data_IF_553259141731
#
_entry.id   IF_553259141731
#
_cell.length_a   1.000
_cell.length_b   1.000
_cell.length_c   1.000
_cell.angle_alpha   90.00
_cell.angle_beta   90.00
_cell.angle_gamma   90.00
#
_symmetry.space_group_name_H-M   'P 1'
#
loop_
_entity.id
_entity.type
_entity.pdbx_description
1 polymer ?
#
# COMPACT_ATOMS: atom_id res chain seq x y z
N UNK A 1 -17.42 -22.45 11.17
CA UNK A 1 -17.78 -22.35 10.02
C UNK A 1 -16.48 -22.70 8.96
N UNK A 2 -15.88 -21.77 9.58
CA UNK A 2 -13.96 -21.40 8.86
C UNK A 2 -13.47 -22.61 8.23
N UNK A 3 -13.14 -23.61 9.64
CA UNK A 3 -12.95 -24.39 8.87
C UNK A 3 -13.23 -25.68 7.80
N UNK A 4 -14.84 -25.72 7.85
CA UNK A 4 -15.35 -26.12 6.71
C UNK A 4 -15.14 -25.58 6.04
N UNK A 5 -15.77 -24.33 5.79
CA UNK A 5 -15.58 -23.62 4.60
C UNK A 5 -13.78 -23.65 3.39
N UNK A 6 -13.06 -23.45 4.72
CA UNK A 6 -11.66 -23.47 4.35
C UNK A 6 -11.23 -25.57 3.64
N UNK A 7 -11.91 -25.83 4.59
CA UNK A 7 -12.16 -28.10 4.15
C UNK A 7 -12.43 -27.65 2.51
N UNK A 8 -13.55 -27.10 2.60
CA UNK A 8 -14.53 -27.30 1.35
C UNK A 8 -13.75 -26.86 0.10
N UNK A 9 -12.99 -25.55 0.18
CA UNK A 9 -11.51 -25.33 -0.86
C UNK A 9 -11.04 -25.72 -0.89
N UNK A 10 -10.05 -26.46 0.06
CA UNK A 10 -8.84 -27.42 -0.39
C UNK A 10 -9.08 -28.23 -1.11
N UNK A 11 -10.48 -29.00 -0.99
CA UNK A 11 -11.33 -30.03 -1.87
C UNK A 11 -11.39 -29.77 -3.23
N UNK A 12 -12.18 -28.77 -3.66
CA UNK A 12 -12.49 -28.05 -4.73
C UNK A 12 -11.24 -27.70 -5.41
N UNK A 13 -9.91 -27.47 -5.06
CA UNK A 13 -8.92 -26.34 -6.01
C UNK A 13 -8.67 -27.85 -6.53
N UNK A 14 -8.06 -29.32 -6.59
CA UNK A 14 -7.97 -29.96 -7.80
C UNK A 14 -8.60 -29.95 -9.14
N UNK A 15 -9.96 -29.64 -9.14
CA UNK A 15 -11.18 -29.77 -10.07
C UNK A 15 -10.67 -28.14 -10.84
N UNK A 16 -10.50 -28.39 -12.10
CA UNK A 16 -10.03 -27.10 -12.75
C UNK A 16 -11.52 -26.37 -12.78
N UNK A 17 -12.60 -26.99 -13.44
CA UNK A 17 -13.54 -26.25 -13.16
C UNK A 17 -14.53 -25.68 -12.20
N UNK A 18 -14.08 -26.20 -10.86
CA UNK A 18 -14.57 -25.74 -9.24
C UNK A 18 -13.42 -24.73 -9.30
N UNK A 19 -12.03 -24.65 -9.14
CA UNK A 19 -10.67 -23.86 -8.68
C UNK A 19 -11.48 -22.16 -9.39
N UNK A 20 -12.10 -22.54 -10.34
CA UNK A 20 -12.13 -21.24 -11.55
C UNK A 20 -13.11 -20.46 -11.27
N UNK A 21 -14.18 -21.13 -10.78
CA UNK A 21 -15.88 -20.23 -10.51
C UNK A 21 -16.03 -19.20 -9.52
N UNK A 22 -16.62 -18.55 -9.75
CA UNK A 22 -16.92 -17.28 -8.96
C UNK A 22 -17.21 -17.52 -7.89
N UNK A 23 -17.64 -18.86 -6.99
CA UNK A 23 -17.78 -18.98 -5.70
C UNK A 23 -16.61 -19.66 -5.45
N UNK A 24 -15.78 -20.09 -5.44
CA UNK A 24 -14.15 -20.43 -5.27
C UNK A 24 -13.38 -19.02 -4.85
N UNK A 25 -13.57 -18.22 -6.05
CA UNK A 25 -13.20 -16.65 -5.22
C UNK A 25 -13.74 -16.62 -4.50
N UNK A 26 -15.07 -16.29 -4.59
CA UNK A 26 -15.53 -15.97 -3.30
C UNK A 26 -15.65 -16.39 -2.09
N UNK A 27 -15.62 -17.43 -1.91
CA UNK A 27 -15.30 -18.13 -0.62
C UNK A 27 -13.53 -17.94 -0.52
N UNK A 28 -12.51 -17.80 -1.06
CA UNK A 28 -11.21 -16.87 -1.09
C UNK A 28 -11.45 -15.22 -0.29
N UNK A 29 -12.17 -14.66 -0.92
CA UNK A 29 -12.38 -13.55 -0.78
C UNK A 29 -12.60 -13.39 1.10
N UNK A 30 -13.97 -14.22 1.11
CA UNK A 30 -14.78 -14.10 2.64
C UNK A 30 -13.60 -14.44 3.38
N UNK A 31 -12.74 -15.66 3.21
CA UNK A 31 -11.75 -16.64 4.14
C UNK A 31 -10.23 -15.24 4.44
N UNK A 32 -10.41 -14.75 3.51
CA UNK A 32 -9.12 -13.48 3.94
C UNK A 32 -9.84 -12.24 4.81
N UNK A 33 -11.23 -11.61 4.55
CA UNK A 33 -11.71 -11.05 5.54
C UNK A 33 -12.18 -11.61 6.71
N UNK A 34 -12.41 -12.56 6.78
CA UNK A 34 -12.49 -13.29 8.05
C UNK A 34 -11.26 -13.61 9.19
N UNK A 35 -9.80 -13.77 8.64
CA UNK A 35 -8.81 -13.63 8.58
C UNK A 35 -7.70 -12.38 9.27
N UNK A 36 -8.35 -11.29 8.72
CA UNK A 36 -8.42 -9.70 8.48
C UNK A 36 -9.02 -9.62 10.10
N UNK A 37 -10.32 -9.95 10.51
CA UNK A 37 -10.58 -9.63 11.74
C UNK A 37 -10.07 -10.47 12.76
N UNK A 38 -9.81 -11.99 12.54
CA UNK A 38 -10.06 -13.09 13.50
C UNK A 38 -8.42 -13.28 14.18
N UNK A 39 -7.42 -13.00 13.24
CA UNK A 39 -5.99 -12.87 12.98
C UNK A 39 -5.71 -14.13 13.97
N UNK A 40 -6.19 -15.04 12.55
CA UNK A 40 -5.68 -16.67 13.88
C UNK A 40 -4.22 -16.71 13.89
N UNK A 41 -3.45 -16.23 12.74
CA UNK A 41 -2.02 -15.92 13.16
C UNK A 41 -2.09 -14.53 12.48
N UNK A 42 -1.13 -13.84 12.74
CA UNK A 42 -0.44 -12.65 12.30
C UNK A 42 -0.73 -12.33 10.55
N UNK A 43 -0.59 -13.42 10.14
CA UNK A 43 -0.25 -13.38 8.83
C UNK A 43 -0.87 -14.70 7.76
N UNK A 44 -1.74 -14.81 8.70
CA UNK A 44 -3.01 -15.95 7.62
C UNK A 44 -3.99 -15.20 6.92
N UNK A 45 -4.45 -13.50 7.14
CA UNK A 45 -5.29 -12.69 6.26
C UNK A 45 -3.87 -12.73 4.94
N UNK A 46 -3.06 -12.19 4.95
CA UNK A 46 -1.89 -12.21 3.86
C UNK A 46 -2.11 -13.34 2.88
N UNK A 47 -1.88 -14.69 3.24
CA UNK A 47 -2.14 -15.54 2.82
C UNK A 47 -3.39 -16.12 1.88
N UNK A 48 -4.59 -15.85 2.87
CA UNK A 48 -5.93 -16.10 1.71
C UNK A 48 -5.58 -14.45 1.04
N UNK A 49 -5.51 -13.75 0.98
CA UNK A 49 -5.82 -12.53 0.43
C UNK A 49 -4.58 -13.11 -1.09
N UNK A 50 -3.39 -13.75 -0.95
CA UNK A 50 -2.71 -14.36 -1.97
C UNK A 50 -3.26 -15.34 -2.80
N UNK A 51 -4.08 -16.31 -1.83
CA UNK A 51 -4.73 -17.13 -2.75
C UNK A 51 -6.19 -16.47 -3.73
N UNK A 52 -6.59 -15.37 -3.12
CA UNK A 52 -7.61 -14.33 -3.84
C UNK A 52 -7.06 -13.91 -5.09
N UNK A 53 -5.94 -13.69 -5.24
CA UNK A 53 -4.86 -12.82 -5.98
C UNK A 53 -4.47 -13.29 -6.87
N UNK A 54 -4.45 -14.96 -6.49
CA UNK A 54 -3.75 -15.90 -7.36
C UNK A 54 -5.12 -16.55 -8.16
N UNK A 55 -6.45 -16.85 -7.64
CA UNK A 55 -7.58 -17.39 -8.20
C UNK A 55 -7.80 -15.85 -9.28
N UNK A 56 -8.10 -14.90 -8.83
CA UNK A 56 -8.24 -13.78 -9.58
C UNK A 56 -7.61 -13.34 -11.09
N UNK A 57 -5.85 -13.58 -10.93
CA UNK A 57 -4.62 -13.46 -11.98
C UNK A 57 -5.52 -14.99 -12.84
N UNK A 58 -5.40 -16.16 -12.17
CA UNK A 58 -5.75 -17.37 -13.43
C UNK A 58 -7.09 -17.12 -14.07
N UNK A 59 -7.89 -16.54 -13.39
CA UNK A 59 -9.18 -16.38 -14.47
C UNK A 59 -8.99 -15.39 -15.41
N UNK A 60 -8.79 -14.80 -15.08
CA UNK A 60 -8.07 -13.37 -16.08
C UNK A 60 -9.31 -12.22 -16.27
N UNK A 61 -8.92 -10.91 -16.33
CA UNK A 61 -9.62 -9.71 -16.19
C UNK A 61 -11.14 -10.25 -17.17
N UNK A 62 -11.34 -10.95 -18.41
CA UNK A 62 -12.61 -11.22 -18.90
C UNK A 62 -13.49 -12.11 -17.87
N UNK A 63 -13.19 -12.80 -17.01
CA UNK A 63 -14.36 -13.62 -16.53
C UNK A 63 -14.58 -12.53 -15.08
N UNK A 64 -13.89 -11.54 -15.55
CA UNK A 64 -14.90 -10.47 -14.64
C UNK A 64 -15.74 -9.28 -15.20
N UNK A 65 -16.22 -9.47 -15.95
CA UNK A 65 -16.86 -8.20 -16.81
C UNK A 65 -18.36 -7.99 -16.50
N UNK A 66 -19.14 -9.24 -16.05
CA UNK A 66 -20.16 -9.09 -15.40
C UNK A 66 -20.61 -9.97 -14.39
N UNK A 67 -21.68 -10.15 -14.02
CA UNK A 67 -21.81 -10.71 -12.99
C UNK A 67 -21.07 -10.88 -11.39
N UNK A 68 -21.10 -12.07 -10.90
CA UNK A 68 -20.70 -11.76 -9.48
C UNK A 68 -19.02 -12.12 -9.28
N UNK A 69 -18.43 -12.14 -10.68
CA UNK A 69 -17.48 -12.29 -10.89
C UNK A 69 -16.61 -10.58 -10.21
N UNK A 70 -17.56 -9.61 -11.60
CA UNK A 70 -17.77 -8.34 -11.28
C UNK A 70 -17.55 -7.60 -10.04
N UNK A 71 -18.40 -8.34 -9.39
CA UNK A 71 -18.68 -7.40 -7.80
C UNK A 71 -17.18 -8.36 -7.16
N UNK A 72 -16.70 -9.31 -7.27
CA UNK A 72 -15.83 -9.71 -6.13
C UNK A 72 -14.71 -8.84 -6.85
N UNK A 73 -14.26 -8.59 -7.79
CA UNK A 73 -13.06 -7.69 -8.05
C UNK A 73 -13.65 -6.40 -7.73
N UNK A 74 -14.73 -5.56 -7.78
CA UNK A 74 -14.71 -4.04 -7.31
C UNK A 74 -14.62 -4.29 -5.43
N UNK A 75 -15.12 -4.90 -5.04
CA UNK A 75 -15.79 -5.68 -3.69
C UNK A 75 -14.40 -5.36 -2.99
N UNK A 76 -13.04 -6.49 -3.17
CA UNK A 76 -11.83 -7.10 -3.53
C UNK A 76 -10.37 -5.92 -3.72
N UNK A 77 -10.66 -5.07 -4.64
CA UNK A 77 -9.73 -4.48 -5.45
C UNK A 77 -8.71 -3.14 -4.36
N UNK A 78 -9.23 -2.86 -3.62
CA UNK A 78 -8.82 -2.55 -2.31
C UNK A 78 -7.79 -2.93 -1.44
N UNK A 79 -8.42 -4.23 -1.22
CA UNK A 79 -7.49 -4.98 -0.78
C UNK A 79 -6.37 -5.05 -0.96
N UNK A 80 -6.32 -5.89 -2.34
CA UNK A 80 -5.03 -5.91 -3.39
C UNK A 80 -4.37 -5.55 -2.97
N UNK A 81 -4.51 -3.79 -3.51
CA UNK A 81 -3.70 -2.96 -2.95
C UNK A 81 -2.96 -3.15 -1.77
N UNK A 82 -3.56 -2.81 -0.53
CA UNK A 82 -3.52 -2.82 0.66
C UNK A 82 -2.23 -3.93 0.64
N UNK A 83 -3.13 -4.67 0.77
CA UNK A 83 -1.97 -6.35 0.49
C UNK A 83 -0.37 -6.17 0.17
N UNK A 84 -0.62 -5.70 -1.27
CA UNK A 84 0.99 -4.86 -2.01
C UNK A 84 1.69 -3.99 -1.49
N UNK A 85 0.82 -3.36 -0.73
CA UNK A 85 1.74 -1.61 0.31
C UNK A 85 2.25 -2.53 1.38
N UNK A 86 1.59 -3.34 2.06
CA UNK A 86 2.02 -4.65 3.16
C UNK A 86 3.16 -5.15 2.85
N UNK A 87 3.17 -5.73 1.94
CA UNK A 87 4.08 -6.95 1.78
C UNK A 87 5.41 -6.21 1.06
N UNK A 88 5.12 -4.55 0.51
CA UNK A 88 6.08 -4.39 -0.78
C UNK A 88 5.88 -4.51 -1.67
N UNK A 89 5.69 -5.06 -2.30
CA UNK A 89 5.37 -5.43 -3.76
C UNK A 89 4.55 -5.04 -4.95
N UNK A 90 4.98 -5.38 -5.67
CA UNK A 90 4.05 -4.74 -7.05
C UNK A 90 2.69 -5.19 -6.58
N UNK A 91 1.59 -4.50 -7.37
CA UNK A 91 -0.01 -4.93 -6.91
C UNK A 91 -0.35 -5.09 -8.79
N UNK A 92 -0.67 -6.54 -9.04
CA UNK A 92 -0.84 -7.36 -10.21
C UNK A 92 -2.04 -6.09 -11.26
N UNK A 93 -2.49 -5.18 -9.84
CA UNK A 93 -3.78 -4.68 -10.43
C UNK A 93 -2.85 -3.49 -11.28
N UNK A 94 -1.65 -2.97 -11.32
CA UNK A 94 -1.06 -2.25 -12.11
C UNK A 94 -0.51 -2.32 -13.50
N UNK A 95 -1.26 -3.88 -13.70
CA UNK A 95 -0.48 -4.58 -15.12
C UNK A 95 -1.60 -3.95 -16.35
N UNK A 96 -0.79 -4.14 -17.21
CA UNK A 96 -1.82 -3.08 -18.86
C UNK A 96 -3.29 -3.92 -19.23
N UNK A 97 -3.44 -5.29 -18.51
CA UNK A 97 -4.79 -5.99 -19.05
C UNK A 97 -5.75 -5.49 -18.05
N UNK A 98 -5.42 -5.89 -16.60
CA UNK A 98 -6.16 -4.87 -15.83
C UNK A 98 -6.61 -3.27 -15.74
N UNK A 99 -5.36 -2.65 -16.24
CA UNK A 99 -5.81 -1.23 -16.16
C UNK A 99 -6.85 -0.98 -17.31
N UNK A 100 -6.27 -1.83 -18.52
CA UNK A 100 -7.57 -2.03 -19.36
C UNK A 100 -8.98 -2.26 -18.96
N UNK A 101 -8.75 -3.35 -18.38
CA UNK A 101 -10.40 -3.82 -17.82
C UNK A 101 -10.96 -2.61 -16.67
N UNK A 102 -9.83 -1.96 -15.97
CA UNK A 102 -10.39 -1.28 -15.29
C UNK A 102 -11.04 0.21 -16.32
N UNK A 103 -10.30 0.45 -17.43
CA UNK A 103 -10.75 1.44 -17.82
C UNK A 103 -12.36 1.18 -18.38
N UNK A 104 -12.50 -0.17 -19.13
CA UNK A 104 -13.40 -0.45 -19.41
C UNK A 104 -14.70 -0.34 -18.34
N UNK A 105 -14.57 -0.84 -17.28
CA UNK A 105 -15.45 -0.93 -15.82
C UNK A 105 -16.03 0.25 -15.62
N UNK A 106 -14.79 1.46 -15.50
CA UNK A 106 -15.28 2.98 -15.52
C UNK A 106 -16.23 3.42 -16.51
N UNK A 107 -16.08 3.30 -17.60
CA UNK A 107 -16.48 3.65 -18.63
C UNK A 107 -18.09 3.31 -18.77
N UNK A 108 -18.30 1.90 -18.51
CA UNK A 108 -19.88 1.50 -18.31
C UNK A 108 -20.19 1.96 -16.97
N UNK A 109 -19.89 1.79 -15.82
CA UNK A 109 -20.12 2.66 -14.42
C UNK A 109 -21.07 3.91 -14.84
N UNK A 110 -19.48 5.23 -15.36
CA UNK A 110 -20.10 6.33 -15.52
C UNK A 110 -21.04 6.07 -16.16
N UNK A 111 -21.95 5.82 -16.99
CA UNK A 111 -22.82 5.67 -18.28
C UNK A 111 -24.43 5.72 -16.93
N UNK A 112 -24.52 5.09 -15.86
CA UNK A 112 -24.60 5.32 -14.79
C UNK A 112 -25.77 6.37 -14.37
N UNK A 113 -26.81 6.77 -14.43
CA UNK A 113 -27.29 8.04 -14.16
C UNK A 113 -27.81 8.17 -12.82
N UNK A 114 -27.18 9.11 -11.99
CA UNK A 114 -27.46 9.50 -10.70
C UNK A 114 -26.13 10.05 -10.03
N UNK A 115 -26.63 10.50 -8.94
CA UNK A 115 -25.76 11.74 -8.20
C UNK A 115 -24.48 11.17 -7.52
N UNK A 116 -24.31 10.26 -7.54
CA UNK A 116 -22.96 9.47 -7.12
C UNK A 116 -22.18 8.62 -8.37
N UNK A 117 -22.35 9.03 -9.88
CA UNK A 117 -22.04 8.80 -11.32
C UNK A 117 -20.73 9.49 -10.93
N UNK A 118 -20.77 10.74 -10.86
CA UNK A 118 -19.19 11.77 -10.47
C UNK A 118 -18.43 10.99 -9.44
N UNK A 119 -19.03 10.74 -8.57
CA UNK A 119 -18.22 10.34 -7.32
C UNK A 119 -17.65 8.76 -7.96
N UNK A 120 -18.73 8.12 -8.60
CA UNK A 120 -17.71 6.77 -9.24
C UNK A 120 -17.46 7.16 -9.72
N UNK A 121 -16.84 7.92 -10.88
CA UNK A 121 -15.85 8.20 -12.27
C UNK A 121 -14.57 8.57 -11.40
N UNK A 122 -14.86 9.51 -10.17
CA UNK A 122 -13.45 9.90 -9.76
C UNK A 122 -12.51 8.86 -8.62
N UNK A 123 -14.02 7.90 -8.37
CA UNK A 123 -13.41 7.16 -6.93
C UNK A 123 -12.16 5.77 -8.30
N UNK A 124 -13.31 5.41 -9.56
CA UNK A 124 -12.42 4.60 -10.16
C UNK A 124 -10.84 4.80 -10.92
N UNK A 125 -10.63 6.48 -11.42
CA UNK A 125 -9.72 7.04 -11.65
C UNK A 125 -8.63 6.74 -10.26
N UNK A 126 -9.13 7.45 -9.55
CA UNK A 126 -8.27 7.35 -7.85
C UNK A 126 -7.58 5.92 -7.54
N UNK A 127 -8.25 4.71 -7.74
CA UNK A 127 -7.95 3.36 -8.03
C UNK A 127 -6.81 3.41 -8.71
N UNK A 128 -7.27 3.86 -10.25
CA UNK A 128 -6.15 3.28 -11.35
C UNK A 128 -4.65 3.99 -10.90
N UNK A 129 -5.06 5.48 -10.16
CA UNK A 129 -3.82 5.70 -9.95
C UNK A 129 -3.02 4.98 -8.59
N UNK A 130 -4.07 4.77 -7.66
CA UNK A 130 -3.28 4.33 -6.37
C UNK A 130 -2.63 2.84 -6.73
N UNK A 131 -3.43 2.01 -7.40
CA UNK A 131 -3.03 0.73 -8.01
C UNK A 131 -1.46 0.47 -8.26
N UNK A 132 -1.19 1.67 -8.96
CA UNK A 132 0.74 1.74 -9.48
C UNK A 132 1.61 1.70 -8.33
N UNK A 133 1.13 2.81 -7.35
CA UNK A 133 1.76 3.26 -6.03
C UNK A 133 2.53 1.81 -5.54
N UNK A 134 2.21 0.63 -5.00
CA UNK A 134 2.59 -0.56 -4.26
C UNK A 134 4.54 -0.51 -5.18
N UNK A 135 4.04 -0.86 -7.02
CA UNK A 135 5.17 -0.84 -7.57
C UNK A 135 6.56 0.41 -7.53
N UNK A 136 6.04 1.91 -7.29
CA UNK A 136 6.97 2.50 -6.88
C UNK A 136 7.59 2.05 -5.52
N UNK A 137 6.68 1.99 -4.45
CA UNK A 137 7.05 1.58 -3.45
C UNK A 137 8.49 0.19 -3.38
N UNK A 138 7.78 -1.05 -4.39
CA UNK A 138 8.95 -2.01 -4.61
C UNK A 138 10.12 -1.54 -5.47
N UNK A 139 9.88 -1.09 -6.58
CA UNK A 139 10.89 -0.62 -7.58
C UNK A 139 12.12 0.79 -6.51
N UNK A 140 11.73 1.41 -5.84
CA UNK A 140 12.40 1.83 -5.37
C UNK A 140 13.47 1.52 -4.31
N UNK A 141 12.76 0.58 -3.53
CA UNK A 141 13.29 -0.96 -2.35
C UNK A 141 14.55 -1.12 -3.24
N UNK A 142 14.83 -1.78 -5.06
CA UNK A 142 15.14 -2.57 -4.95
C UNK A 142 16.58 -1.48 -5.37
N UNK A 143 16.26 -0.40 -6.21
CA UNK A 143 17.14 0.31 -6.56
C UNK A 143 17.76 1.46 -5.19
N UNK A 144 17.41 1.11 -4.46
CA UNK A 144 18.10 2.16 -3.24
C UNK A 144 19.07 1.06 -2.20
N UNK A 145 18.71 -0.50 -2.73
CA UNK A 145 19.55 -1.58 -2.09
C UNK A 145 20.83 -2.19 -2.94
N UNK A 146 20.19 -1.98 -4.45
CA UNK A 146 21.24 -1.46 -4.97
C UNK A 146 22.89 -1.97 -4.33
N UNK A 147 23.73 -2.49 -3.86
CA UNK A 147 25.15 -2.39 -3.63
C UNK A 147 26.12 -1.59 -4.96
N UNK A 148 25.55 -1.82 -6.43
CA UNK A 148 26.64 -1.31 -7.34
C UNK A 148 26.32 0.19 -7.45
N UNK A 149 26.94 0.73 -8.14
CA UNK A 149 26.79 2.35 -8.96
C UNK A 149 25.22 2.71 -9.39
N UNK A 150 24.82 3.75 -9.00
CA UNK A 150 23.30 4.22 -9.35
C UNK A 150 22.93 4.20 -10.36
N UNK A 151 22.10 3.33 -11.32
CA UNK A 151 21.12 3.12 -12.57
C UNK A 151 20.76 4.59 -12.68
N UNK A 152 21.32 5.71 -12.87
CA UNK A 152 20.60 6.69 -12.90
C UNK A 152 19.86 7.02 -14.36
N UNK A 153 19.18 6.16 -15.30
CA UNK A 153 18.06 6.15 -16.39
C UNK A 153 17.35 5.56 -15.54
N UNK A 154 17.35 4.51 -14.68
CA UNK A 154 16.23 3.89 -13.96
C UNK A 154 15.91 4.42 -13.13
N UNK A 155 16.53 5.09 -12.42
CA UNK A 155 16.30 6.08 -11.39
C UNK A 155 15.72 7.74 -11.62
N UNK A 156 15.91 7.98 -12.90
CA UNK A 156 15.22 8.76 -13.51
C UNK A 156 13.95 8.85 -14.06
N UNK A 157 13.59 7.80 -14.69
CA UNK A 157 12.48 7.18 -15.29
C UNK A 157 11.47 6.98 -14.34
N UNK A 158 11.66 6.10 -12.83
CA UNK A 158 11.10 5.78 -12.07
C UNK A 158 10.50 7.39 -11.45
N UNK A 159 11.28 8.37 -11.15
CA UNK A 159 11.51 9.26 -10.45
C UNK A 159 10.08 10.49 -11.42
N UNK A 160 10.20 10.58 -12.55
CA UNK A 160 9.25 10.42 -13.76
C UNK A 160 7.87 9.94 -13.68
N UNK A 161 8.03 8.45 -13.52
CA UNK A 161 6.68 7.91 -13.39
C UNK A 161 5.83 8.27 -12.08
N UNK A 162 6.82 8.37 -10.86
CA UNK A 162 6.58 8.74 -9.87
C UNK A 162 5.61 10.13 -9.53
N UNK A 163 6.32 11.48 -10.04
CA UNK A 163 5.82 12.45 -10.41
C UNK A 163 4.60 12.67 -11.51
N UNK A 164 4.67 12.12 -12.43
CA UNK A 164 3.50 12.00 -13.27
C UNK A 164 2.16 10.81 -12.40
N UNK A 165 1.89 10.15 -11.88
CA UNK A 165 1.26 9.59 -10.74
C UNK A 165 0.28 10.68 -10.01
N UNK A 166 1.87 11.21 -9.53
CA UNK A 166 1.55 12.23 -8.30
C UNK A 166 0.48 13.15 -8.78
N UNK A 167 0.86 13.56 -10.22
CA UNK A 167 0.38 14.82 -10.73
C UNK A 167 -0.99 14.91 -10.82
N UNK A 168 -1.27 13.56 -11.50
CA UNK A 168 -2.82 13.18 -11.57
C UNK A 168 -3.33 13.10 -10.53
N UNK A 169 -2.64 11.74 -9.75
CA UNK A 169 -3.70 12.07 -7.99
C UNK A 169 -4.06 12.85 -7.53
N UNK A 170 -2.97 14.16 -7.39
CA UNK A 170 -3.47 15.18 -6.90
C UNK A 170 -4.48 16.13 -7.03
N UNK A 171 -4.59 16.45 -8.52
CA UNK A 171 -5.73 16.45 -8.99
C UNK A 171 -7.18 15.81 -8.76
N UNK A 172 -7.85 14.44 -8.71
CA UNK A 172 -8.41 13.58 -8.67
C UNK A 172 -8.79 14.33 -7.22
N UNK A 173 -7.77 14.38 -5.75
CA UNK A 173 -7.94 14.69 -4.71
C UNK A 173 -8.51 16.17 -4.58
N UNK A 174 -8.17 16.88 -5.26
CA UNK A 174 -8.99 18.08 -5.49
C UNK A 174 -10.52 18.29 -5.69
N UNK A 175 -10.65 17.41 -6.88
CA UNK A 175 -11.83 17.17 -7.54
C UNK A 175 -12.93 16.35 -6.24
N UNK A 176 -12.21 15.37 -5.60
CA UNK A 176 -12.82 14.47 -4.82
C UNK A 176 -13.23 15.64 -3.47
N UNK A 177 -12.67 16.59 -2.88
CA UNK A 177 -13.05 17.31 -2.16
C UNK A 177 -14.10 18.72 -2.80
N UNK A 178 -13.58 18.60 -3.32
CA UNK A 178 -15.04 19.97 -3.81
C UNK A 178 -16.15 19.36 -3.93
N UNK A 179 -16.05 17.61 -4.60
CA UNK A 179 -17.23 17.11 -4.78
C UNK A 179 -18.12 16.85 -3.21
N UNK A 180 -17.20 17.01 -2.05
CA UNK A 180 -17.88 15.91 -0.87
C UNK A 180 -17.81 17.81 -0.48
N UNK A 181 -17.16 18.78 -0.63
CA UNK A 181 -17.90 20.19 -0.01
C UNK A 181 -19.32 20.38 -0.86
N UNK A 182 -19.66 20.50 -1.68
CA UNK A 182 -20.72 20.48 -2.60
C UNK A 182 -21.43 19.97 -2.43
N UNK A 183 -21.65 18.55 -1.90
CA UNK A 183 -22.22 17.74 -1.39
C UNK A 183 -22.67 17.84 -0.40
N UNK A 184 -22.36 18.39 0.10
CA UNK A 184 -22.24 18.96 2.18
C UNK A 184 -23.54 19.95 1.96
N UNK A 185 -23.04 20.75 1.26
CA UNK A 185 -23.73 22.13 1.27
C UNK A 185 -25.19 21.51 0.00
N UNK A 186 -25.78 20.87 -0.57
CA UNK A 186 -26.69 20.40 -0.64
C UNK A 186 -27.45 19.70 0.17
N UNK A 187 -26.62 18.95 0.97
CA UNK A 187 -27.56 18.57 2.28
C UNK A 187 -28.15 19.39 3.19
N UNK A 188 -26.74 20.96 3.39
CA UNK A 188 -27.49 21.84 4.47
C UNK A 188 -28.94 22.53 3.59
N UNK A 189 -29.22 22.21 2.28
CA UNK A 189 -30.20 23.13 1.66
C UNK A 189 -29.82 24.56 1.06
N UNK A 190 -28.43 24.42 0.79
CA UNK A 190 -28.02 25.66 -0.16
C UNK A 190 -27.87 25.07 -1.81
N UNK A 191 -28.70 25.15 -2.16
CA UNK A 191 -28.64 24.76 -3.88
C UNK A 191 -28.43 25.76 -4.69
N UNK A 192 -27.29 25.57 -5.04
CA UNK A 192 -26.14 26.36 -6.37
C UNK A 192 -26.45 25.15 -7.88
N UNK A 193 -26.18 26.26 -8.78
CA UNK A 193 -25.94 25.65 -10.21
C UNK A 193 -24.97 24.32 -9.80
N UNK A 194 -25.25 23.23 -10.60
CA UNK A 194 -24.78 21.81 -11.02
C UNK A 194 -23.36 22.15 -11.57
N UNK A 195 -22.54 21.69 -10.39
CA UNK A 195 -21.17 21.89 -10.39
C UNK A 195 -20.31 23.28 -10.34
N UNK A 196 -20.78 24.33 -9.39
CA UNK A 196 -20.51 24.84 -8.96
C UNK A 196 -20.37 24.95 -7.24
N UNK A 197 -18.95 24.98 -6.61
CA UNK A 197 -18.71 24.71 -5.31
C UNK A 197 -18.43 26.58 -5.31
N UNK A 198 -19.01 27.26 -4.27
CA UNK A 198 -18.27 28.61 -3.90
C UNK A 198 -18.48 28.58 -2.65
N UNK A 199 -16.95 29.22 -2.09
CA UNK A 199 -17.16 28.89 -0.24
C UNK A 199 -15.86 28.35 0.12
N UNK A 200 -15.60 28.55 1.34
CA UNK A 200 -14.07 27.69 1.37
C UNK A 200 -14.38 26.43 1.79
N UNK A 201 -13.67 25.36 1.01
CA UNK A 201 -13.09 23.74 1.12
C UNK A 201 -13.02 23.83 2.60
N UNK A 202 -13.88 22.90 3.29
CA UNK A 202 -13.88 22.56 4.88
C UNK A 202 -12.14 21.78 5.08
N UNK A 203 -11.19 21.89 5.49
CA UNK A 203 -10.48 20.92 5.81
C UNK A 203 -10.17 19.53 6.48
N UNK A 204 -11.35 19.31 7.47
CA UNK A 204 -11.57 18.01 7.81
C UNK A 204 -13.20 17.99 7.21
N UNK A 205 -13.50 16.51 6.85
CA UNK A 205 -14.65 15.94 6.93
C UNK A 205 -14.67 14.88 7.69
N UNK A 206 -16.50 14.58 7.80
CA UNK A 206 -16.96 13.26 8.61
C UNK A 206 -16.45 11.95 7.54
N UNK A 207 -16.08 10.87 8.77
CA UNK A 207 -15.66 9.37 7.49
C UNK A 207 -16.51 8.60 6.97
N UNK A 208 -16.73 9.10 5.76
CA UNK A 208 -17.26 8.49 4.75
C UNK A 208 -16.58 8.00 3.67
N UNK A 209 -17.52 6.56 2.66
CA UNK A 209 -16.79 6.28 1.61
C UNK A 209 -15.71 7.46 0.66
N UNK A 210 -16.38 8.66 0.68
CA UNK A 210 -15.77 9.77 -0.42
C UNK A 210 -14.64 10.29 0.38
N UNK A 211 -14.45 10.85 1.89
CA UNK A 211 -13.80 11.22 2.22
C UNK A 211 -12.53 10.01 2.94
N UNK A 212 -12.79 9.17 3.22
CA UNK A 212 -11.90 8.43 3.36
C UNK A 212 -10.95 7.58 2.01
N UNK A 213 -11.83 8.00 1.27
CA UNK A 213 -10.78 7.86 -0.34
C UNK A 213 -9.78 8.82 -0.65
N UNK A 214 -10.23 10.29 -0.07
CA UNK A 214 -9.53 11.17 -0.20
C UNK A 214 -8.43 11.47 0.55
N UNK A 215 -8.54 10.69 2.03
CA UNK A 215 -7.62 10.62 2.65
C UNK A 215 -6.62 9.74 2.23
N UNK A 216 -6.78 8.79 2.00
CA UNK A 216 -5.94 7.64 1.35
C UNK A 216 -5.15 8.09 0.57
N UNK A 217 -5.34 8.91 -1.29
CA UNK A 217 -4.96 9.55 -1.61
C UNK A 217 -3.88 11.05 -1.79
N UNK A 218 -4.18 11.04 -0.28
CA UNK A 218 -3.04 12.08 0.55
C UNK A 218 -2.38 11.71 1.25
N UNK A 219 -2.35 10.27 2.13
CA UNK A 219 -1.46 9.59 2.48
C UNK A 219 -0.98 8.78 1.31
N UNK A 220 -1.44 8.72 0.37
CA UNK A 220 -0.56 7.82 -1.11
C UNK A 220 0.51 8.79 -1.34
N UNK A 221 0.13 10.13 -1.55
CA UNK A 221 0.84 11.29 -2.26
C UNK A 221 1.80 11.77 -1.41
N UNK A 222 2.01 11.31 0.41
CA UNK A 222 2.97 11.97 1.21
C UNK A 222 3.79 10.76 0.88
N UNK A 223 3.54 9.41 0.52
CA UNK A 223 4.35 8.30 0.64
C UNK A 223 5.10 8.39 -1.09
N UNK A 224 4.74 8.88 -2.42
CA UNK A 224 5.34 8.56 -3.28
C UNK A 224 6.47 10.01 -2.98
N UNK A 225 5.60 11.60 -2.56
CA UNK A 225 6.59 12.06 -2.03
C UNK A 225 8.25 11.81 -1.41
N UNK A 226 7.77 11.11 -0.45
CA UNK A 226 9.12 10.72 0.22
C UNK A 226 9.67 9.41 -0.73
N UNK A 227 9.38 8.75 -1.28
CA UNK A 227 9.85 7.52 -2.41
C UNK A 227 10.81 8.72 -3.30
N UNK A 228 10.26 9.94 -3.71
CA UNK A 228 11.25 10.68 -4.98
C UNK A 228 12.06 11.41 -4.15
N UNK A 229 11.93 11.70 -2.76
CA UNK A 229 13.09 12.31 -2.43
C UNK A 229 14.26 11.91 -2.18
N UNK A 230 13.94 10.45 -1.47
CA UNK A 230 15.24 9.53 -1.64
C UNK A 230 15.80 9.08 -2.95
N UNK A 231 14.93 8.63 -4.27
CA UNK A 231 15.75 8.26 -5.38
C UNK A 231 16.88 9.42 -5.80
N UNK A 232 15.71 10.88 -5.50
CA UNK A 232 17.12 12.44 -5.89
C UNK A 232 18.25 12.18 -5.13
N UNK A 233 18.04 11.94 -3.74
CA UNK A 233 19.06 11.53 -2.93
C UNK A 233 20.23 10.83 -3.03
N UNK A 234 19.56 9.70 -3.48
CA UNK A 234 20.52 8.79 -4.18
C UNK A 234 21.32 9.25 -5.45
N UNK A 235 20.46 9.83 -6.64
CA UNK A 235 21.26 10.93 -7.46
C UNK A 235 22.63 11.80 -7.38
N UNK A 236 22.38 12.49 -5.91
CA UNK A 236 22.73 13.44 -5.39
C UNK A 236 24.27 13.44 -4.83
N UNK A 237 24.19 12.31 -3.51
CA UNK A 237 25.06 11.39 -2.89
C UNK A 237 26.42 11.04 -3.98
N UNK A 238 25.75 9.99 -5.11
CA UNK A 238 27.03 9.26 -6.18
C UNK A 238 27.42 10.63 -6.82
N UNK A 239 27.04 11.75 -7.41
CA UNK A 239 27.67 12.90 -7.73
C UNK A 239 28.54 13.41 -7.04
N UNK A 240 28.63 13.74 -5.90
CA UNK A 240 28.99 14.32 -4.94
C UNK A 240 30.38 13.35 -4.53
N UNK A 241 30.28 12.15 -4.68
CA UNK A 241 31.38 11.21 -5.05
C UNK A 241 32.37 10.92 -6.10
N UNK A 242 31.93 11.40 -6.92
CA UNK A 242 32.28 10.88 -8.29
C UNK A 242 32.74 12.73 -8.37
N UNK A 243 32.65 14.02 -7.88
CA UNK A 243 32.94 15.30 -7.94
C UNK A 243 34.17 15.65 -6.49
N UNK A 244 34.59 14.39 -5.55
CA UNK A 244 35.37 14.54 -4.60
C UNK A 244 36.92 14.40 -5.20
N UNK A 245 37.60 15.14 -5.34
CA UNK A 245 39.08 15.35 -5.85
C UNK A 245 39.75 14.47 -5.14
N UNK A 246 40.24 13.54 -5.98
CA UNK A 246 41.29 11.98 -5.15
C UNK A 246 42.08 12.81 -4.53
N UNK A 247 42.48 13.42 -3.16
CA UNK A 247 43.45 13.39 -2.31
C UNK A 247 44.44 12.34 -2.15
N UNK A 248 45.61 12.43 -3.01
CA UNK A 248 46.33 11.86 -3.49
C UNK A 248 47.59 11.96 -2.29
N UNK A 249 47.50 11.89 -0.89
CA UNK A 249 48.35 12.13 0.49
C UNK A 249 49.11 10.79 -0.07
N UNK A 250 50.20 11.14 -0.99
CA UNK A 250 51.61 10.46 -1.32
C UNK A 250 52.24 10.77 0.66
N UNK A 251 52.01 9.37 1.10
CA UNK A 251 53.13 9.46 2.27
C UNK A 251 54.24 8.82 2.14
N UNK A 252 55.46 9.59 2.33
CA UNK A 252 56.54 8.72 1.79
C UNK A 252 56.73 7.63 3.41
N UNK A 253 57.94 6.88 2.75
CA UNK A 253 58.04 5.41 3.49
C UNK A 253 58.43 5.71 4.55
N UNK A 254 57.99 5.93 5.76
CA UNK A 254 58.92 5.12 6.91
C UNK A 254 58.86 3.81 6.99
N UNK A 255 59.76 3.32 7.05
CA UNK A 255 60.92 2.29 7.66
C UNK A 255 60.14 2.04 8.69
N UNK A 256 60.17 0.77 9.59
CA UNK A 256 59.97 0.30 10.49
C UNK A 256 59.11 0.32 11.45
N UNK A 257 57.86 -0.62 11.48
CA UNK A 257 57.39 -0.84 12.80
C UNK A 257 56.45 -2.07 12.63
N UNK A 258 56.81 -3.20 13.60
CA UNK A 258 56.45 -4.37 13.47
C UNK A 258 54.87 -4.69 13.76
N UNK A 259 54.52 -5.99 13.12
CA UNK A 259 53.14 -6.85 13.13
C UNK A 259 51.89 -6.48 14.20
N UNK A 260 50.96 -5.98 13.97
CA UNK A 260 49.70 -6.03 14.53
C UNK A 260 48.58 -6.91 13.69
N UNK A 261 48.35 -8.14 13.54
CA UNK A 261 47.15 -8.78 12.56
C UNK A 261 45.55 -8.00 13.23
N UNK A 262 45.13 -6.86 12.95
CA UNK A 262 43.59 -6.94 13.18
C UNK A 262 42.68 -8.03 12.64
N UNK A 263 41.87 -8.24 13.49
CA UNK A 263 40.98 -9.46 12.92
C UNK A 263 39.94 -9.20 12.11
N UNK A 264 40.46 -9.47 10.58
CA UNK A 264 39.10 -9.43 10.15
C UNK A 264 37.60 -9.62 10.88
N UNK A 265 36.70 -8.29 10.85
CA UNK A 265 35.46 -8.97 11.53
C UNK A 265 35.02 -9.14 10.37
N UNK A 266 34.14 -10.19 9.64
CA UNK A 266 33.41 -10.45 8.62
C UNK A 266 32.15 -10.22 9.53
N UNK A 267 31.55 -9.12 9.27
CA UNK A 267 29.87 -8.36 9.67
C UNK A 267 29.30 -8.99 8.35
N UNK A 268 29.00 -9.84 8.72
CA UNK A 268 27.42 -10.59 7.68
C UNK A 268 26.76 -9.35 7.45
N UNK A 269 26.62 -8.83 6.16
CA UNK A 269 25.80 -7.46 5.61
C UNK A 269 24.80 -8.52 5.71
N UNK A 270 23.56 -7.98 6.77
CA UNK A 270 22.46 -8.21 7.03
C UNK A 270 22.29 -6.89 5.94
N UNK A 271 21.09 -7.17 4.92
CA UNK A 271 21.09 -6.04 3.99
C UNK A 271 19.77 -5.42 4.70
N UNK A 272 20.38 -4.17 5.17
CA UNK A 272 19.69 -3.35 5.89
C UNK A 272 18.45 -2.81 4.72
N UNK A 273 17.18 -2.80 5.34
CA UNK A 273 16.09 -2.62 4.58
C UNK A 273 16.08 -0.61 4.50
N UNK A 274 16.03 -0.34 3.21
CA UNK A 274 16.54 1.22 2.93
C UNK A 274 15.40 1.78 4.13
N UNK A 275 14.07 1.44 4.47
CA UNK A 275 12.75 2.08 4.57
C UNK A 275 11.63 0.71 4.62
N UNK A 276 10.73 1.07 6.19
CA UNK A 276 9.84 0.19 6.21
C UNK A 276 8.27 0.88 5.29
N UNK A 277 7.35 -0.12 5.27
CA UNK A 277 5.97 0.86 4.57
C UNK A 277 5.23 0.26 5.56
N UNK A 278 4.30 1.56 6.64
CA UNK A 278 3.57 1.65 7.89
C UNK A 278 2.09 1.11 6.72
N UNK A 279 1.47 0.31 7.33
CA UNK A 279 -0.18 -0.16 6.80
C UNK A 279 -1.16 -0.47 7.51
N UNK A 280 -2.15 0.37 8.12
CA UNK A 280 -3.18 -0.14 8.76
C UNK A 280 -3.95 -1.58 9.28
N UNK A 281 -3.15 -2.38 7.42
CA UNK A 281 -4.24 -3.45 7.86
C UNK A 281 -3.41 -4.19 8.63
N UNK A 282 -2.36 -4.37 8.88
CA UNK A 282 -1.69 -5.34 9.66
C UNK A 282 -2.32 -5.36 11.20
N UNK A 283 -2.48 -4.06 11.37
CA UNK A 283 -3.15 -3.81 13.13
C UNK A 283 -4.35 -4.45 13.39
N UNK A 284 -5.03 -4.76 11.76
CA UNK A 284 -6.61 -5.33 12.33
C UNK A 284 -7.46 -4.61 13.11
N UNK A 285 -8.59 -4.77 13.44
CA UNK A 285 -9.84 -4.18 14.38
C UNK A 285 -8.89 -3.25 15.40
N UNK A 286 -9.55 -1.95 15.73
CA UNK A 286 -9.29 -1.47 17.10
C UNK A 286 -9.85 -2.60 18.09
N UNK A 287 -8.52 -2.92 19.23
CA UNK A 287 -8.84 -3.57 20.30
C UNK A 287 -8.78 -2.85 21.74
N UNK A 288 -9.44 -1.90 21.27
CA UNK A 288 -9.80 -1.21 22.97
C UNK A 288 -11.04 -2.06 23.35
N UNK A 289 -10.88 -1.27 24.37
CA UNK A 289 -12.01 -2.19 26.07
C UNK A 289 -13.62 -1.37 25.84
N UNK A 290 -13.24 -0.35 24.85
CA UNK A 290 -14.19 0.35 24.64
C UNK A 290 -15.43 -0.17 23.72
N UNK A 291 -16.41 -0.53 24.58
CA UNK A 291 -17.89 -1.48 23.62
C UNK A 291 -18.01 -0.49 22.92
N UNK A 292 -17.81 0.78 22.39
CA UNK A 292 -19.09 1.76 22.11
C UNK A 292 -18.09 2.47 20.44
N UNK A 293 -16.67 2.15 20.50
CA UNK A 293 -15.55 2.42 20.02
C UNK A 293 -16.02 2.45 18.23
N UNK A 294 -16.90 3.26 17.38
CA UNK A 294 -17.33 2.53 16.01
C UNK A 294 -15.99 2.20 15.24
N UNK A 295 -15.08 3.01 15.43
CA UNK A 295 -13.06 2.48 14.73
C UNK A 295 -13.42 0.72 14.91
N UNK A 296 -13.86 -0.08 15.68
CA UNK A 296 -13.67 -1.80 15.49
C UNK A 296 -14.86 -1.65 14.49
N UNK A 297 -15.72 -1.64 14.34
CA UNK A 297 -16.98 -1.98 13.72
C UNK A 297 -16.83 -1.49 12.23
N UNK A 298 -15.84 -0.15 11.81
CA UNK A 298 -15.84 0.14 10.55
C UNK A 298 -14.85 0.00 10.09
N UNK A 299 -14.00 -0.60 10.95
CA UNK A 299 -12.18 -0.79 10.05
C UNK A 299 -12.13 -1.41 8.82
N UNK A 300 -12.88 -2.20 8.20
CA UNK A 300 -13.15 -3.04 7.22
C UNK A 300 -13.31 -1.90 6.01
N UNK A 301 -14.43 -1.27 6.39
CA UNK A 301 -15.13 -0.04 5.65
C UNK A 301 -14.10 0.94 5.30
N UNK A 302 -13.34 1.01 6.23
CA UNK A 302 -12.06 2.73 6.08
C UNK A 302 -11.16 2.09 5.45
N UNK A 303 -10.52 0.76 5.56
CA UNK A 303 -9.55 -0.11 4.43
C UNK A 303 -10.12 0.07 3.25
N UNK A 304 -11.35 -0.62 2.91
CA UNK A 304 -11.55 -0.55 1.50
C UNK A 304 -11.92 0.90 1.22
N UNK A 305 -12.69 1.83 1.75
CA UNK A 305 -13.07 2.92 1.33
C UNK A 305 -12.28 3.87 1.16
N UNK A 306 -10.69 3.21 1.26
CA UNK A 306 -9.25 4.22 1.09
C UNK A 306 -8.51 3.47 -0.17
N UNK A 307 -9.06 2.66 -0.46
CA UNK A 307 -8.26 1.43 -1.08
C UNK A 307 -7.45 1.06 -0.87
N UNK A 308 -7.02 0.74 0.49
CA UNK A 308 -6.07 0.03 1.10
C UNK A 308 -5.21 0.75 1.57
N UNK A 309 -5.24 2.08 1.62
CA UNK A 309 -4.14 3.11 1.54
C UNK A 309 -4.25 4.07 2.82
N UNK A 310 -5.12 3.75 3.60
CA UNK A 310 -5.53 4.53 5.00
C UNK A 310 -4.29 4.03 6.04
N UNK A 311 -3.63 5.36 6.22
CA UNK A 311 -2.57 5.70 7.57
C UNK A 311 -0.80 4.94 6.54
N UNK A 312 -1.20 4.93 5.10
CA UNK A 312 0.45 4.47 4.19
C UNK A 312 1.01 5.62 4.73
N UNK A 313 2.47 5.21 5.20
CA UNK A 313 3.71 5.84 5.34
C UNK A 313 4.93 5.25 5.26
N UNK A 314 5.70 5.85 4.94
CA UNK A 314 7.22 5.74 5.07
C UNK A 314 8.05 5.65 6.30
N UNK A 315 8.21 4.40 6.79
CA UNK A 315 9.16 4.47 8.07
C UNK A 315 11.17 4.93 7.66
N UNK A 316 12.00 5.28 8.36
CA UNK A 316 13.18 4.85 8.45
C UNK A 316 13.34 3.50 8.26
N UNK A 317 14.69 2.71 7.80
CA UNK A 317 14.86 1.60 7.61
C UNK A 317 15.37 0.91 9.38
N UNK A 318 15.52 -0.28 9.15
CA UNK A 318 16.47 -0.64 10.17
C UNK A 318 18.07 -0.02 10.46
N UNK A 319 18.29 0.72 11.66
CA UNK A 319 19.69 0.78 11.95
C UNK A 319 20.02 -0.26 12.15
N UNK A 320 21.02 -1.22 11.93
CA UNK A 320 21.13 -2.40 13.51
C UNK A 320 22.18 -1.37 14.74
N UNK A 321 21.83 -1.36 15.76
CA UNK A 321 22.19 -1.22 16.59
C UNK A 321 21.10 -0.86 18.17
N UNK A 322 20.88 -1.77 18.65
CA UNK A 322 20.56 -2.06 20.32
C UNK A 322 20.23 -3.48 20.58
N UNK A 323 21.57 -4.06 21.06
CA UNK A 323 21.33 -5.11 21.87
C UNK A 323 19.93 -5.26 23.18
N UNK A 324 19.38 -6.20 22.84
CA UNK A 324 17.97 -6.02 23.81
C UNK A 324 19.42 -6.62 25.13
N UNK A 325 18.86 -5.33 26.22
CA UNK A 325 19.88 -5.69 27.81
C UNK A 325 18.58 -6.47 28.14
N UNK A 326 18.57 -7.74 28.35
CA UNK A 326 17.32 -8.40 28.98
C UNK A 326 18.13 -8.31 30.51
N UNK A 327 17.51 -7.16 31.23
CA UNK A 327 17.34 -7.15 32.43
C UNK A 327 16.68 -8.18 32.97
N UNK A 328 17.44 -9.20 33.22
CA UNK A 328 17.26 -10.66 34.49
C UNK A 328 17.75 -10.04 35.87
N UNK A 329 16.96 -9.56 36.77
CA UNK A 329 17.18 -10.55 37.92
C UNK A 329 15.90 -10.24 38.96
N UNK A 330 15.73 -11.33 39.91
CA UNK A 330 14.51 -11.60 40.73
C UNK A 330 14.49 -11.17 42.33
N UNK A 331 13.87 -10.62 42.80
CA UNK A 331 13.66 -10.42 44.52
C UNK A 331 12.45 -10.75 45.14
N UNK A 332 12.55 -12.24 45.80
CA UNK A 332 12.16 -12.48 46.64
C UNK A 332 11.28 -11.36 47.37
N UNK A 333 10.45 -11.82 47.78
CA UNK A 333 9.60 -11.41 48.91
C UNK A 333 8.53 -12.57 49.11
N UNK A 334 8.95 -13.21 50.81
CA UNK A 334 8.09 -14.18 51.55
C UNK A 334 7.03 -13.76 52.21
N UNK A 335 6.45 -14.74 52.88
CA UNK A 335 5.10 -14.09 53.10
C UNK A 335 4.93 -13.21 54.72
N UNK A 336 3.38 -12.69 54.55
CA UNK A 336 3.09 -12.90 55.47
C UNK A 336 1.57 -12.71 55.88
#
# INVERSE_FOLDING_TARGET
MYSKSLGAVIKALPKPDHAKSDNMLCTSIILSVFEMYAQTTPDAWVAHSDGAKRLMISRGPAAHESGFGRYCWIAFRGFFIATAVYEGKPCFLDQEDWQSYATKVRTEDCQKSGEWSIYGEISDLAFMEIAKCPRYISDTRDLLSASTEPDSNAITNLTKRIHDTSRRLRSLAAELRSCISAHSQRQQGIVQRPGSFVGPVPEIFPDTGPSLLLNGAENMLETLQQLSNRLEDRLRFHLVEDHSPESSVVTPPSIDSEYSISPFSTTSKTSAIPFRIHSELGQGPSKTSDPHDPRAVIWLDRIASSMGVLGAKVLPGDTSSTPLQIESSPQLLEPQ
#
